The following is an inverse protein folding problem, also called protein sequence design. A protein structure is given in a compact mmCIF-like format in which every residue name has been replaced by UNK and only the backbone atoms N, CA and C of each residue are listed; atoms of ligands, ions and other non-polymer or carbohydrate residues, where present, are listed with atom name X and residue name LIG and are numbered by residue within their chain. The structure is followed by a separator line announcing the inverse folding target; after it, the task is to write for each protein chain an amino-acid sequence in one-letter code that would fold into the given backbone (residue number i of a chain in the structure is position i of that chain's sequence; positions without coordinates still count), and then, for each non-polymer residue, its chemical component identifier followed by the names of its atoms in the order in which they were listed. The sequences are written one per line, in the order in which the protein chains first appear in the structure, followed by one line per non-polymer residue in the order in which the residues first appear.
data_IF_973868999888
#
_entry.id   IF_973868999888
#
_cell.length_a   1.000
_cell.length_b   1.000
_cell.length_c   1.000
_cell.angle_alpha   90.00
_cell.angle_beta   90.00
_cell.angle_gamma   90.00
#
_symmetry.space_group_name_H-M   'P 1'
#
loop_
_entity.id
_entity.type
_entity.pdbx_description
1 polymer ?
#
# COMPACT_ATOMS: atom_id res chain seq x y z
N UNK A 1 -4.39 9.95 -9.59
CA UNK A 1 -4.60 9.40 -8.05
C UNK A 1 -5.03 10.18 -7.33
N UNK A 2 -6.00 9.57 -6.25
CA UNK A 2 -6.91 10.32 -5.34
C UNK A 2 -6.09 10.83 -3.84
N UNK A 3 -5.95 11.93 -4.04
CA UNK A 3 -5.02 12.14 -2.56
C UNK A 3 -6.38 12.17 -1.32
N UNK A 4 -5.34 10.97 -0.24
CA UNK A 4 -6.52 11.11 1.01
C UNK A 4 -6.31 12.43 1.97
N UNK A 5 -6.52 13.33 2.05
CA UNK A 5 -6.74 14.72 3.08
C UNK A 5 -7.30 13.67 4.26
N UNK A 6 -6.73 14.59 5.62
CA UNK A 6 -7.30 14.17 7.24
C UNK A 6 -8.75 14.44 6.79
N UNK A 7 -9.68 13.18 7.25
CA UNK A 7 -11.14 13.13 7.51
C UNK A 7 -11.42 12.98 8.80
N UNK A 8 -11.62 13.93 9.65
CA UNK A 8 -12.10 15.04 9.64
C UNK A 8 -10.86 16.02 9.22
N UNK A 9 -10.69 17.19 8.57
CA UNK A 9 -9.71 17.77 8.44
C UNK A 9 -8.98 18.57 10.30
N UNK A 10 -7.85 18.52 10.49
CA UNK A 10 -7.63 19.14 11.47
C UNK A 10 -8.13 19.98 11.83
N UNK A 11 -8.48 20.87 13.22
CA UNK A 11 -9.17 22.08 13.92
C UNK A 11 -8.12 22.89 13.84
N UNK A 12 -9.11 24.60 13.34
CA UNK A 12 -8.56 25.68 13.18
C UNK A 12 -8.31 25.78 12.04
N UNK A 13 -6.90 26.93 11.66
CA UNK A 13 -6.89 27.38 10.49
C UNK A 13 -5.13 27.37 10.58
N UNK A 14 -5.15 27.38 9.09
CA UNK A 14 -3.24 27.37 9.28
C UNK A 14 -3.19 28.51 8.20
N UNK A 15 -2.00 29.21 8.25
CA UNK A 15 -2.15 30.64 7.43
C UNK A 15 -0.61 30.01 5.93
N UNK A 16 0.44 29.04 6.11
CA UNK A 16 1.07 28.75 5.42
C UNK A 16 0.87 27.52 4.60
N UNK A 17 1.50 26.88 3.53
CA UNK A 17 1.55 26.27 2.43
C UNK A 17 0.86 25.26 3.15
N UNK A 18 -0.42 24.52 2.86
CA UNK A 18 -0.75 22.80 3.07
C UNK A 18 -0.61 22.10 1.14
N UNK A 19 -0.25 21.24 1.65
CA UNK A 19 -0.09 19.99 0.25
C UNK A 19 0.04 18.41 0.41
N UNK A 20 -0.65 17.94 -0.35
CA UNK A 20 -0.66 16.22 -0.41
C UNK A 20 0.29 16.01 -0.91
N UNK A 21 1.27 14.86 -0.64
CA UNK A 21 2.24 14.38 -1.32
C UNK A 21 2.62 13.66 -2.61
N UNK A 22 1.26 13.97 -3.18
CA UNK A 22 0.71 14.04 -4.58
C UNK A 22 1.06 14.95 -5.47
N UNK A 23 1.38 15.93 -4.79
CA UNK A 23 1.94 17.52 -5.44
C UNK A 23 3.40 17.85 -5.28
N UNK A 24 3.80 17.15 -4.30
CA UNK A 24 5.14 17.35 -3.95
C UNK A 24 6.19 16.81 -5.39
N UNK A 25 6.82 17.85 -5.45
CA UNK A 25 8.04 17.15 -6.84
C UNK A 25 9.34 17.41 -6.63
N UNK A 26 9.87 18.88 -5.67
CA UNK A 26 10.86 18.83 -5.21
C UNK A 26 11.11 19.90 -4.31
N UNK A 27 11.98 19.53 -3.49
CA UNK A 27 12.15 20.28 -2.17
C UNK A 27 12.62 21.77 -2.57
N UNK A 28 12.76 22.61 -3.14
CA UNK A 28 13.29 23.89 -3.36
C UNK A 28 11.98 24.82 -2.43
N UNK A 29 10.39 24.60 -2.76
CA UNK A 29 10.09 25.29 -2.09
C UNK A 29 10.23 24.97 -0.51
N UNK A 30 10.73 24.24 0.23
CA UNK A 30 11.36 23.96 1.65
C UNK A 30 12.43 24.55 2.25
N UNK A 31 13.18 25.48 1.20
CA UNK A 31 14.62 26.07 1.83
C UNK A 31 14.20 27.48 2.95
N UNK A 32 15.13 26.70 3.49
CA UNK A 32 14.89 27.08 4.72
C UNK A 32 13.46 27.92 5.65
N UNK A 33 12.57 27.07 5.48
CA UNK A 33 11.30 27.03 5.82
C UNK A 33 11.18 25.97 7.06
N UNK A 34 10.32 25.92 7.88
CA UNK A 34 10.08 25.02 9.35
C UNK A 34 8.76 23.81 8.60
N UNK A 35 9.54 22.88 8.18
CA UNK A 35 8.37 22.00 6.98
C UNK A 35 7.96 21.07 8.23
N UNK A 36 6.94 20.29 7.80
CA UNK A 36 5.72 19.57 8.69
C UNK A 36 5.83 18.29 8.03
N UNK A 37 6.14 17.34 7.76
CA UNK A 37 5.46 16.11 7.11
C UNK A 37 4.58 15.28 7.67
N UNK A 38 3.51 14.82 7.42
CA UNK A 38 2.25 14.16 8.59
C UNK A 38 1.92 13.20 7.77
N UNK A 39 2.66 11.96 8.45
CA UNK A 39 2.35 10.35 7.93
C UNK A 39 3.47 9.63 8.25
N UNK A 40 3.69 8.34 8.03
CA UNK A 40 5.00 7.70 8.63
C UNK A 40 5.01 6.17 7.15
N UNK A 41 4.79 6.89 6.38
CA UNK A 41 4.70 5.60 5.08
C UNK A 41 6.07 5.96 4.66
N UNK A 42 6.12 5.11 3.22
CA UNK A 42 7.42 5.86 2.45
C UNK A 42 7.93 6.88 1.80
N UNK A 43 6.49 7.91 1.22
CA UNK A 43 6.44 8.96 1.19
C UNK A 43 6.63 10.06 1.91
N UNK A 44 6.02 9.40 3.04
CA UNK A 44 6.63 10.31 4.39
C UNK A 44 8.45 10.41 4.35
N UNK A 45 8.43 9.51 4.85
CA UNK A 45 10.40 9.21 5.00
C UNK A 45 11.20 9.99 3.76
N UNK A 46 10.61 9.52 2.51
CA UNK A 46 11.43 10.44 1.48
C UNK A 46 11.23 11.57 1.34
N UNK A 47 10.18 12.03 1.47
CA UNK A 47 10.28 13.97 1.67
C UNK A 47 10.73 14.33 3.09
N UNK A 48 10.39 13.63 4.08
CA UNK A 48 11.39 14.23 5.05
C UNK A 48 12.82 13.75 5.35
N UNK A 49 13.12 13.23 4.51
CA UNK A 49 15.07 13.47 4.15
C UNK A 49 15.05 14.43 3.53
N UNK A 50 14.33 14.18 1.83
CA UNK A 50 14.43 15.40 1.24
C UNK A 50 14.42 16.60 1.66
N UNK A 51 13.53 17.34 2.99
CA UNK A 51 12.77 18.58 3.48
C UNK A 51 14.18 18.92 4.39
N UNK A 52 14.58 17.53 4.81
CA UNK A 52 15.62 18.03 5.68
C UNK A 52 17.01 18.54 5.49
N UNK A 53 17.46 18.37 3.86
CA UNK A 53 18.97 18.80 3.46
C UNK A 53 18.35 20.48 3.36
N UNK A 54 17.10 20.96 3.23
CA UNK A 54 17.32 22.44 2.48
C UNK A 54 16.27 23.03 3.75
N UNK A 55 15.61 22.87 4.56
CA UNK A 55 14.89 23.33 5.93
C UNK A 55 15.52 23.65 6.55
N UNK A 56 14.74 24.81 7.14
CA UNK A 56 15.24 25.29 8.49
C UNK A 56 15.43 24.39 9.92
N UNK A 57 13.74 23.74 10.05
CA UNK A 57 13.21 22.75 10.56
C UNK A 57 12.68 21.77 9.83
N UNK A 58 12.74 20.52 10.01
CA UNK A 58 12.00 19.32 9.48
C UNK A 58 10.97 18.52 10.61
N UNK A 59 9.80 18.46 10.77
CA UNK A 59 9.03 17.63 11.50
C UNK A 59 8.41 16.58 10.92
N UNK A 60 7.97 15.30 11.82
CA UNK A 60 7.64 14.87 11.06
C UNK A 60 6.63 14.64 12.12
N UNK A 61 5.32 13.69 11.74
CA UNK A 61 4.15 13.95 12.42
C UNK A 61 3.48 13.01 12.72
N UNK A 62 3.39 11.79 13.19
CA UNK A 62 2.59 10.59 13.09
C UNK A 62 1.47 9.98 14.32
N UNK A 63 1.20 9.37 13.98
CA UNK A 63 -0.68 9.00 15.04
C UNK A 63 0.11 7.55 16.26
N UNK A 64 0.71 6.80 15.16
CA UNK A 64 1.55 6.02 15.67
C UNK A 64 2.92 5.76 15.25
N UNK A 65 3.85 4.91 15.88
CA UNK A 65 5.15 4.36 15.41
C UNK A 65 5.13 3.12 13.81
N UNK A 66 6.61 2.89 13.60
CA UNK A 66 6.34 2.61 12.68
C UNK A 66 8.01 1.75 12.21
N UNK A 67 8.08 1.12 12.08
CA UNK A 67 8.88 -0.12 11.59
C UNK A 67 9.61 0.59 10.57
N UNK A 68 11.14 1.03 10.69
CA UNK A 68 11.60 1.60 9.52
C UNK A 68 12.81 0.66 8.95
N UNK A 69 13.13 -0.04 7.81
CA UNK A 69 13.51 -1.07 7.40
C UNK A 69 14.57 -0.34 6.23
N UNK A 70 15.66 -0.96 6.36
CA UNK A 70 16.74 -0.59 5.68
C UNK A 70 16.94 -1.19 4.20
N UNK A 71 17.60 -0.25 3.06
CA UNK A 71 17.01 -0.96 1.73
C UNK A 71 18.11 -2.50 1.84
N UNK A 72 19.10 -2.29 2.16
CA UNK A 72 20.35 -3.25 2.31
C UNK A 72 20.22 -4.15 4.03
N UNK A 73 20.75 -5.12 3.91
CA UNK A 73 21.23 -5.65 4.93
C UNK A 73 22.26 -6.85 4.35
N UNK A 74 22.69 -6.93 5.24
CA UNK A 74 24.07 -7.59 4.91
C UNK A 74 24.79 -7.54 3.78
N UNK A 75 24.90 -6.21 3.07
CA UNK A 75 25.14 -6.28 1.82
C UNK A 75 24.02 -6.58 0.68
N UNK A 76 23.61 -6.93 1.27
CA UNK A 76 22.68 -7.02 -0.22
C UNK A 76 20.93 -6.67 -0.17
N UNK A 77 20.23 -6.46 -1.20
CA UNK A 77 18.68 -5.54 -1.08
C UNK A 77 17.84 -6.80 -0.06
N UNK A 78 17.48 -5.84 0.53
CA UNK A 78 16.16 -6.63 1.72
C UNK A 78 15.14 -7.51 1.05
N UNK A 79 14.71 -7.51 -0.34
CA UNK A 79 13.82 -8.29 -0.92
C UNK A 79 14.39 -9.61 -1.37
N UNK A 80 16.16 -9.42 -1.42
CA UNK A 80 16.57 -10.68 -1.40
C UNK A 80 17.46 -11.50 -0.87
N UNK A 81 16.99 -10.73 0.86
CA UNK A 81 17.38 -11.29 1.87
C UNK A 81 16.60 -12.22 2.25
N UNK A 82 16.73 -13.33 2.22
CA UNK A 82 15.12 -14.06 2.95
C UNK A 82 14.36 -14.53 1.68
N UNK A 83 14.72 -14.65 0.63
CA UNK A 83 13.63 -15.53 -1.06
C UNK A 83 14.88 -16.56 -0.55
N UNK A 84 14.10 -17.71 0.21
CA UNK A 84 14.21 -18.99 0.70
C UNK A 84 13.18 -19.56 -0.72
N UNK A 85 13.23 -20.80 -0.56
CA UNK A 85 12.63 -21.99 -1.27
C UNK A 85 11.75 -22.25 -0.35
N UNK A 86 12.19 -22.53 0.84
CA UNK A 86 11.32 -22.79 1.83
C UNK A 86 10.58 -22.08 2.53
N UNK A 87 9.97 -20.76 2.31
CA UNK A 87 9.52 -19.60 2.69
C UNK A 87 8.35 -19.85 2.49
N UNK A 88 7.23 -20.57 1.74
CA UNK A 88 6.22 -20.95 2.09
C UNK A 88 5.63 -21.88 2.67
N UNK A 89 6.56 -22.75 3.36
CA UNK A 89 6.44 -23.82 4.06
C UNK A 89 6.59 -23.27 5.68
N UNK A 90 7.37 -22.16 5.87
CA UNK A 90 7.12 -22.04 7.16
C UNK A 90 6.35 -21.32 7.69
N UNK A 91 6.06 -21.48 9.38
CA UNK A 91 4.74 -20.91 9.85
C UNK A 91 5.18 -19.48 9.98
N UNK A 92 3.82 -18.68 9.71
CA UNK A 92 4.60 -17.21 10.17
C UNK A 92 5.09 -16.81 11.53
N UNK A 93 4.52 -17.41 12.21
CA UNK A 93 5.06 -16.89 13.45
C UNK A 93 6.54 -17.00 13.77
N UNK A 94 7.09 -18.42 13.10
CA UNK A 94 8.42 -18.29 13.30
C UNK A 94 9.13 -17.34 12.02
N UNK A 95 8.74 -17.61 11.41
CA UNK A 95 9.45 -16.13 10.17
C UNK A 95 9.50 -14.91 10.68
N UNK A 96 8.23 -14.79 11.38
CA UNK A 96 8.18 -13.16 12.29
C UNK A 96 9.70 -13.10 12.94
N UNK A 97 9.88 -14.20 14.21
CA UNK A 97 10.98 -13.51 15.09
C UNK A 97 12.27 -14.27 14.65
N UNK A 98 12.49 -14.73 13.38
CA UNK A 98 13.74 -14.39 12.54
C UNK A 98 13.70 -13.00 12.18
N UNK A 99 12.68 -12.75 11.78
CA UNK A 99 12.53 -11.37 11.15
C UNK A 99 12.68 -9.85 12.04
N UNK A 100 12.19 -10.24 13.47
CA UNK A 100 12.70 -9.52 14.47
C UNK A 100 13.86 -9.24 14.85
N UNK A 101 14.24 -10.47 15.05
CA UNK A 101 15.96 -10.80 15.26
C UNK A 101 16.52 -10.22 14.60
N UNK A 102 16.76 -10.12 13.37
CA UNK A 102 17.57 -9.57 12.24
C UNK A 102 17.55 -7.91 12.47
N UNK A 103 16.25 -7.73 12.31
CA UNK A 103 15.65 -6.13 12.64
C UNK A 103 16.76 -5.82 14.28
N UNK A 104 16.29 -6.25 15.11
CA UNK A 104 17.03 -6.12 16.30
C UNK A 104 18.37 -6.23 16.36
N UNK A 105 19.18 -6.81 15.49
CA UNK A 105 20.88 -6.90 15.38
C UNK A 105 21.19 -5.86 14.31
N UNK A 106 20.19 -5.91 13.54
CA UNK A 106 20.69 -4.76 12.35
C UNK A 106 20.51 -3.45 12.05
N UNK A 107 18.99 -2.82 13.01
CA UNK A 107 18.80 -1.96 13.08
C UNK A 107 19.00 -1.18 14.96
N UNK A 108 18.29 -2.34 15.28
CA UNK A 108 18.03 -1.85 17.20
C UNK A 108 16.62 -1.80 17.37
N UNK A 109 16.45 -0.92 18.82
CA UNK A 109 15.18 -0.65 19.11
C UNK A 109 14.96 1.12 17.90
N UNK A 110 13.09 1.13 17.86
CA UNK A 110 13.17 2.20 17.30
C UNK A 110 13.46 3.86 18.23
N UNK A 111 12.74 3.22 19.51
CA UNK A 111 12.91 4.00 20.58
C UNK A 111 14.39 4.76 20.85
N UNK A 112 15.66 4.09 20.55
CA UNK A 112 16.84 4.51 20.57
C UNK A 112 17.25 6.07 19.46
N UNK A 113 16.03 6.02 18.26
CA UNK A 113 16.03 7.00 17.56
C UNK A 113 15.12 8.02 17.40
N UNK A 114 14.69 8.24 19.13
CA UNK A 114 13.56 9.30 19.25
C UNK A 114 12.39 9.14 19.12
N UNK A 115 11.57 8.19 18.18
CA UNK A 115 10.52 7.32 17.37
C UNK A 115 9.68 7.03 18.59
N UNK A 116 8.43 6.71 18.29
CA UNK A 116 7.45 5.84 19.21
C UNK A 116 7.73 4.67 19.18
N UNK A 117 7.49 3.84 20.15
CA UNK A 117 7.31 2.42 20.09
C UNK A 117 6.01 2.14 19.18
N UNK A 118 6.38 1.33 17.69
CA UNK A 118 5.04 0.36 16.71
C UNK A 118 4.26 0.24 17.84
N UNK A 119 2.73 0.02 17.41
CA UNK A 119 1.47 -0.59 18.32
C UNK A 119 1.40 -1.95 17.39
N UNK A 120 2.25 -2.62 16.69
CA UNK A 120 1.70 -3.45 15.60
C UNK A 120 3.70 -4.74 15.70
N UNK A 121 3.24 -5.82 15.28
CA UNK A 121 4.68 -6.49 14.97
C UNK A 121 5.17 -6.31 13.73
N UNK A 122 6.21 -6.43 13.46
CA UNK A 122 6.80 -6.65 11.97
C UNK A 122 6.36 -7.69 11.02
N UNK A 123 6.06 -7.03 10.11
CA UNK A 123 4.72 -7.93 8.98
C UNK A 123 3.48 -7.45 8.99
N UNK A 124 2.82 -7.19 10.38
CA UNK A 124 1.25 -6.65 10.59
C UNK A 124 1.12 -5.33 9.71
N UNK A 125 2.27 -4.52 9.19
CA UNK A 125 2.02 -3.52 8.80
C UNK A 125 2.52 -3.59 7.14
N UNK A 126 2.25 -2.51 6.43
CA UNK A 126 3.50 -2.40 5.49
C UNK A 126 4.06 -1.76 5.36
N UNK A 127 5.74 -2.50 4.87
CA UNK A 127 6.77 -2.09 5.41
C UNK A 127 7.45 -0.35 5.39
N UNK A 128 7.62 0.04 5.72
CA UNK A 128 8.18 1.67 5.39
C UNK A 128 9.99 1.83 5.50
N UNK A 129 10.28 1.76 4.07
CA UNK A 129 11.80 1.55 3.89
C UNK A 129 12.11 2.80 3.64
N UNK A 130 13.60 3.15 3.93
CA UNK A 130 13.85 4.04 3.95
C UNK A 130 15.86 3.66 4.81
N UNK A 131 16.62 4.14 3.66
CA UNK A 131 17.88 4.36 4.10
C UNK A 131 18.56 5.56 5.13
N UNK A 132 18.40 6.55 4.71
CA UNK A 132 18.41 7.52 5.31
C UNK A 132 17.87 8.22 6.52
N UNK A 133 16.63 7.92 6.79
CA UNK A 133 15.84 8.07 7.63
C UNK A 133 16.33 8.38 9.05
N UNK A 134 16.52 7.06 9.55
CA UNK A 134 16.68 6.87 10.78
C UNK A 134 18.45 7.34 11.02
N UNK A 135 19.12 7.72 10.14
CA UNK A 135 20.76 8.39 10.61
C UNK A 135 20.46 10.23 10.30
N UNK A 136 19.02 10.57 9.77
CA UNK A 136 18.80 12.27 9.79
C UNK A 136 18.13 12.18 11.17
N UNK A 137 17.61 11.45 11.83
CA UNK A 137 16.26 11.25 12.88
C UNK A 137 17.55 11.44 13.64
N UNK A 138 18.21 10.67 14.29
CA UNK A 138 19.22 10.13 14.94
C UNK A 138 20.41 11.97 15.36
N UNK A 139 20.80 12.49 14.29
CA UNK A 139 21.38 13.36 14.10
C UNK A 139 20.99 14.70 14.27
N UNK A 140 19.79 14.84 14.61
CA UNK A 140 18.89 15.72 15.00
C UNK A 140 17.72 16.94 13.74
N UNK A 141 18.30 15.96 12.77
CA UNK A 141 18.12 16.99 11.30
C UNK A 141 16.80 16.88 11.30
N UNK A 142 16.10 15.89 12.26
CA UNK A 142 14.29 15.93 12.25
C UNK A 142 14.09 15.77 13.28
N UNK A 143 12.71 16.27 13.80
CA UNK A 143 12.21 15.78 14.92
C UNK A 143 10.83 15.62 14.60
N UNK A 144 10.89 14.15 15.55
CA UNK A 144 9.48 13.45 15.42
C UNK A 144 8.71 14.06 16.61
N UNK A 145 7.44 14.26 15.86
CA UNK A 145 5.97 14.93 17.21
C UNK A 145 4.99 14.11 16.72
N UNK A 146 4.03 14.04 17.56
CA UNK A 146 3.27 13.11 17.94
C UNK A 146 1.93 14.10 16.72
N UNK A 147 0.23 13.47 17.27
CA UNK A 147 -0.55 14.02 16.26
C UNK A 147 -0.90 15.49 16.39
N UNK A 148 -1.37 16.02 14.77
CA UNK A 148 -1.79 17.31 15.56
C UNK A 148 -3.29 17.33 16.26
N UNK A 149 -2.91 17.99 17.20
CA UNK A 149 -4.15 18.65 17.87
C UNK A 149 -4.78 19.62 17.20
N UNK A 150 -4.46 20.71 16.71
CA UNK A 150 -5.03 21.37 16.00
C UNK A 150 -4.05 22.64 15.12
N UNK A 151 -4.63 23.67 14.59
CA UNK A 151 -3.97 24.46 13.58
C UNK A 151 -4.16 25.56 14.17
N UNK A 152 -3.45 26.50 14.49
CA UNK A 152 -2.91 27.81 14.96
C UNK A 152 -2.64 29.27 14.36
N UNK A 153 -2.87 29.47 13.46
CA UNK A 153 -2.33 30.57 12.00
C UNK A 153 -1.18 30.21 11.42
N UNK A 154 -0.43 30.14 12.05
CA UNK A 154 1.53 30.19 11.90
C UNK A 154 1.54 28.94 12.16
N UNK A 155 1.18 28.29 13.14
CA UNK A 155 1.64 27.16 14.13
C UNK A 155 0.85 26.21 14.47
N UNK A 156 1.77 25.03 14.61
CA UNK A 156 0.64 23.84 14.98
C UNK A 156 1.10 23.44 16.43
N UNK A 157 -0.22 22.99 16.40
CA UNK A 157 -0.20 22.33 18.29
C UNK A 157 -0.51 20.37 17.67
N UNK A 158 0.64 19.99 18.72
CA UNK A 158 0.84 18.11 18.74
C UNK A 158 -0.12 18.10 19.85
N UNK A 159 -0.28 16.50 19.90
CA UNK A 159 -1.14 15.91 20.96
C UNK A 159 -0.57 16.29 21.81
N UNK A 160 0.92 16.09 22.65
CA UNK A 160 1.97 16.33 23.68
C UNK A 160 1.97 17.73 24.31
N UNK A 161 0.91 18.35 23.79
CA UNK A 161 1.03 19.69 24.09
C UNK A 161 1.90 21.13 23.60
N UNK A 162 3.05 20.31 22.61
CA UNK A 162 3.88 21.09 21.87
C UNK A 162 3.52 21.72 20.90
N UNK A 163 4.23 23.10 20.62
CA UNK A 163 3.83 24.16 19.70
C UNK A 163 4.66 24.31 18.80
N UNK A 164 4.77 24.41 17.69
CA UNK A 164 6.01 24.83 16.87
C UNK A 164 5.01 25.52 15.69
N UNK A 165 6.22 27.01 15.55
CA UNK A 165 6.14 27.69 13.83
C UNK A 165 6.24 26.71 12.53
N UNK A 166 5.00 26.74 11.82
CA UNK A 166 5.48 25.90 10.71
C UNK A 166 4.97 26.50 9.39
N UNK A 167 5.82 26.35 8.11
CA UNK A 167 5.72 27.32 7.08
C UNK A 167 5.01 26.73 5.83
N UNK A 168 5.33 24.98 6.03
CA UNK A 168 4.51 24.48 4.80
C UNK A 168 4.55 23.09 5.91
N UNK A 169 2.72 22.63 5.36
CA UNK A 169 2.65 20.93 6.17
C UNK A 169 2.35 20.29 4.68
N UNK A 170 2.65 18.87 4.89
CA UNK A 170 2.43 18.00 3.71
C UNK A 170 1.94 16.80 4.35
N UNK A 171 0.87 16.84 3.52
CA UNK A 171 -0.16 15.32 3.99
C UNK A 171 0.84 14.23 3.45
N UNK A 172 1.43 13.27 4.13
CA UNK A 172 1.90 11.92 3.21
C UNK A 172 0.90 10.96 4.32
N UNK A 173 -0.91 11.41 3.75
CA UNK A 173 -1.84 10.42 4.60
C UNK A 173 -2.19 9.20 3.57
N UNK A 174 -1.89 9.11 2.43
CA UNK A 174 -1.80 8.29 1.52
C UNK A 174 -3.19 8.54 0.18
N UNK A 175 -3.41 7.81 -0.47
CA UNK A 175 -4.75 7.87 -1.61
C UNK A 175 -5.95 6.73 -1.51
N UNK A 176 -6.89 7.66 -2.06
CA UNK A 176 -8.22 6.59 -2.45
C UNK A 176 -8.22 5.79 -3.52
N UNK A 177 -8.64 4.83 -3.56
CA UNK A 177 -9.03 3.98 -4.46
C UNK A 177 -10.61 4.26 -5.24
N UNK A 178 -9.98 5.23 -6.20
CA UNK A 178 -11.51 5.77 -6.64
C UNK A 178 -11.40 5.67 -8.47
N UNK A 179 -12.64 5.00 -9.14
CA UNK A 179 -13.07 5.24 -10.56
C UNK A 179 -13.94 5.38 -11.11
N UNK A 180 -13.66 7.31 -11.05
CA UNK A 180 -14.29 8.33 -11.29
C UNK A 180 -14.77 7.82 -12.58
N UNK A 181 -14.66 6.99 -13.62
CA UNK A 181 -15.05 6.66 -15.02
C UNK A 181 -16.39 5.78 -14.79
N UNK A 182 -17.09 5.38 -13.56
CA UNK A 182 -18.30 4.54 -13.63
C UNK A 182 -18.92 5.15 -12.54
N UNK A 183 -20.47 5.23 -12.90
CA UNK A 183 -21.05 5.01 -11.60
C UNK A 183 -20.39 4.73 -10.25
N UNK A 184 -21.18 5.67 -9.22
CA UNK A 184 -20.48 5.18 -7.82
C UNK A 184 -21.33 3.69 -7.47
N UNK A 185 -23.05 4.04 -7.93
CA UNK A 185 -23.62 2.84 -7.95
C UNK A 185 -23.51 1.14 -8.38
N UNK A 186 -22.85 1.58 -9.35
CA UNK A 186 -21.75 0.17 -10.23
C UNK A 186 -20.62 -0.12 -9.71
N UNK A 187 -20.16 0.45 -9.50
CA UNK A 187 -18.41 0.09 -9.12
C UNK A 187 -17.87 1.48 -7.75
N UNK A 188 -17.48 1.00 -7.42
CA UNK A 188 -16.52 1.67 -5.66
C UNK A 188 -15.92 1.26 -4.96
N UNK A 189 -15.15 1.66 -4.09
CA UNK A 189 -14.25 1.53 -3.18
C UNK A 189 -14.02 2.10 -2.15
N UNK A 190 -15.03 2.14 -1.18
CA UNK A 190 -15.76 2.89 0.23
C UNK A 190 -14.31 2.27 1.11
N UNK A 191 -13.39 3.20 1.63
CA UNK A 191 -12.62 2.85 2.37
C UNK A 191 -11.30 1.79 1.77
N UNK A 192 -11.29 2.16 0.47
CA UNK A 192 -10.46 1.43 -0.24
C UNK A 192 -10.48 0.08 -0.81
N UNK A 193 -11.87 -0.70 -0.08
CA UNK A 193 -12.26 -1.52 0.49
C UNK A 193 -13.16 -2.57 -1.27
N UNK A 194 -12.20 -3.40 -2.41
CA UNK A 194 -13.08 -3.63 -3.35
C UNK A 194 -12.78 -5.27 -3.33
N UNK A 195 -14.11 -5.72 -3.21
CA UNK A 195 -14.01 -7.56 -3.20
C UNK A 195 -13.48 -8.14 -4.45
N UNK A 196 -12.37 -8.78 -5.19
CA UNK A 196 -11.98 -9.00 -6.37
C UNK A 196 -11.54 -10.28 -5.94
N UNK A 197 -12.18 -11.55 -6.57
CA UNK A 197 -11.48 -13.05 -6.86
C UNK A 197 -10.27 -12.54 -7.30
N UNK A 198 -9.42 -12.72 -6.50
CA UNK A 198 -7.72 -13.06 -6.56
C UNK A 198 -6.95 -11.31 -7.03
N UNK A 199 -7.97 -10.58 -6.33
CA UNK A 199 -7.48 -9.09 -6.94
C UNK A 199 -7.44 -8.69 -8.23
N UNK A 200 -8.95 -9.79 -9.23
CA UNK A 200 -8.96 -9.23 -11.14
C UNK A 200 -9.93 -9.25 -10.78
N UNK A 201 -11.07 -10.33 -10.91
CA UNK A 201 -12.05 -9.96 -11.15
C UNK A 201 -13.35 -9.97 -10.27
N UNK A 202 -14.33 -9.05 -10.24
CA UNK A 202 -15.43 -8.52 -10.15
C UNK A 202 -16.08 -10.23 -10.04
N UNK A 203 -16.98 -11.01 -9.26
CA UNK A 203 -17.88 -11.51 -9.10
C UNK A 203 -18.96 -11.23 -9.75
N UNK A 204 -19.83 -11.65 -11.04
CA UNK A 204 -20.76 -11.36 -11.37
C UNK A 204 -20.74 -10.54 -12.69
N UNK A 205 -19.68 -10.23 -13.15
CA UNK A 205 -19.41 -8.92 -13.96
C UNK A 205 -18.40 -9.54 -14.71
N UNK A 206 -18.61 -10.88 -15.94
CA UNK A 206 -17.64 -11.46 -16.88
C UNK A 206 -16.80 -10.80 -17.33
N UNK A 207 -17.21 -8.99 -18.13
CA UNK A 207 -16.41 -8.70 -19.06
C UNK A 207 -15.42 -7.51 -18.36
N UNK A 208 -15.28 -7.80 -17.02
CA UNK A 208 -14.44 -6.31 -15.99
C UNK A 208 -13.46 -6.95 -15.31
N UNK A 209 -11.87 -6.77 -15.33
CA UNK A 209 -11.06 -7.10 -14.75
C UNK A 209 -10.18 -5.80 -14.34
N UNK A 210 -9.46 -6.01 -13.04
CA UNK A 210 -8.41 -5.14 -12.69
C UNK A 210 -7.15 -5.85 -12.63
N UNK A 211 -6.11 -5.29 -13.60
CA UNK A 211 -4.90 -5.35 -13.10
C UNK A 211 -3.85 -4.18 -12.28
N UNK A 212 -2.95 -4.79 -11.81
CA UNK A 212 -2.55 -4.09 -10.42
C UNK A 212 -3.05 -3.51 -8.95
N UNK A 213 -4.45 -3.96 -9.26
CA UNK A 213 -5.08 -3.48 -8.10
C UNK A 213 -5.05 -4.43 -6.82
N UNK A 214 -3.94 -4.53 -6.16
CA UNK A 214 -3.35 -4.56 -5.11
C UNK A 214 -1.80 -4.35 -4.34
N UNK A 215 -1.34 -4.33 -3.13
CA UNK A 215 -0.40 -3.80 -2.52
C UNK A 215 0.58 -5.12 -2.38
N UNK A 216 1.30 -5.31 -2.96
CA UNK A 216 2.55 -6.85 -2.66
C UNK A 216 3.24 -5.97 -1.41
N UNK A 217 3.49 -7.13 -0.53
CA UNK A 217 4.70 -6.94 -0.13
C UNK A 217 6.36 -7.66 -1.31
N UNK A 218 6.34 -7.23 -2.02
CA UNK A 218 7.70 -7.44 -3.46
C UNK A 218 6.98 -6.54 -4.36
N UNK A 219 7.34 -6.63 -5.61
CA UNK A 219 6.92 -5.71 -6.86
C UNK A 219 5.79 -5.80 -7.27
N UNK A 220 5.48 -5.19 -7.75
CA UNK A 220 3.77 -4.79 -8.56
C UNK A 220 3.86 -5.14 -10.11
N UNK A 221 4.88 -5.16 -11.10
CA UNK A 221 5.02 -5.30 -12.12
C UNK A 221 5.16 -7.14 -12.47
N UNK A 222 5.55 -7.93 -11.66
CA UNK A 222 5.29 -9.33 -12.15
C UNK A 222 4.36 -9.63 -11.49
N UNK A 223 3.28 -8.94 -10.74
CA UNK A 223 2.16 -9.58 -10.29
C UNK A 223 1.31 -9.10 -11.84
N UNK A 224 1.46 -7.72 -11.79
CA UNK A 224 0.55 -6.82 -13.09
C UNK A 224 0.37 -7.87 -14.32
N UNK A 225 1.59 -8.05 -14.61
CA UNK A 225 2.36 -9.12 -15.81
C UNK A 225 1.39 -10.51 -15.72
N UNK A 226 1.13 -11.24 -14.84
CA UNK A 226 1.20 -12.28 -14.16
C UNK A 226 -0.89 -12.74 -14.37
N UNK A 227 -0.68 -11.32 -13.91
CA UNK A 227 -2.56 -10.97 -13.84
C UNK A 227 -3.09 -10.61 -15.69
N UNK A 228 -1.96 -9.94 -15.85
CA UNK A 228 -2.31 -9.60 -17.65
C UNK A 228 -2.25 -11.29 -18.83
N UNK A 229 -1.53 -11.78 -18.64
CA UNK A 229 -1.18 -12.90 -19.03
C UNK A 229 -2.85 -13.93 -18.55
N UNK A 230 -3.10 -13.91 -17.65
CA UNK A 230 -4.07 -14.36 -17.22
C UNK A 230 -5.78 -13.98 -17.56
N UNK A 231 -5.55 -12.98 -17.84
CA UNK A 231 -6.96 -12.62 -18.39
C UNK A 231 -6.73 -12.50 -19.74
N UNK A 232 -5.71 -12.88 -20.21
CA UNK A 232 -5.57 -13.21 -21.90
C UNK A 232 -5.90 -14.65 -21.79
N UNK A 233 -5.50 -15.79 -21.09
CA UNK A 233 -5.72 -16.60 -20.98
C UNK A 233 -7.95 -17.06 -20.84
N UNK A 234 -8.36 -16.09 -19.64
CA UNK A 234 -9.42 -16.04 -20.20
C UNK A 234 -10.10 -15.79 -20.99
N UNK A 235 -10.09 -14.46 -21.41
CA UNK A 235 -10.51 -13.45 -23.16
C UNK A 235 -10.55 -14.68 -23.96
N UNK A 236 -9.35 -15.92 -23.96
CA UNK A 236 -9.36 -16.81 -25.19
C UNK A 236 -9.63 -18.03 -25.53
N UNK A 237 -10.52 -17.93 -24.11
CA UNK A 237 -11.32 -19.40 -23.75
C UNK A 237 -10.70 -20.61 -23.24
N UNK A 238 -9.37 -20.01 -22.64
CA UNK A 238 -8.20 -21.01 -22.45
C UNK A 238 -7.88 -21.31 -21.04
N UNK A 239 -9.15 -20.23 -20.34
CA UNK A 239 -9.54 -20.21 -18.64
C UNK A 239 -10.63 -20.01 -19.05
N UNK A 240 -11.30 -20.70 -17.39
CA UNK A 240 -12.68 -20.58 -16.91
C UNK A 240 -12.80 -20.27 -16.01
N UNK A 241 -13.60 -18.90 -15.50
CA UNK A 241 -13.52 -18.53 -14.25
C UNK A 241 -14.38 -20.28 -12.79
N UNK A 242 -14.26 -19.57 -12.09
CA UNK A 242 -14.93 -20.60 -10.80
C UNK A 242 -16.27 -20.96 -10.86
N UNK A 243 -17.10 -21.14 -9.92
CA UNK A 243 -18.58 -20.64 -9.81
C UNK A 243 -18.30 -19.21 -9.20
N UNK A 244 -19.36 -18.58 -8.60
CA UNK A 244 -19.75 -17.16 -8.43
C UNK A 244 -19.68 -17.58 -6.94
N UNK A 245 -20.21 -18.90 -5.93
CA UNK A 245 -20.37 -19.10 -4.73
C UNK A 245 -18.60 -19.38 -4.41
N UNK A 246 -17.72 -19.67 -5.23
CA UNK A 246 -16.06 -20.46 -4.88
C UNK A 246 -15.68 -18.86 -5.04
N UNK A 247 -15.66 -18.18 -5.83
CA UNK A 247 -15.24 -17.15 -6.23
C UNK A 247 -15.67 -15.94 -4.96
N UNK A 248 -16.75 -16.37 -4.07
CA UNK A 248 -16.82 -14.89 -3.13
C UNK A 248 -16.78 -15.91 -1.99
N UNK A 249 -16.48 -17.11 -1.88
CA UNK A 249 -15.81 -17.95 -0.50
C UNK A 249 -14.72 -17.72 -0.64
N UNK A 250 -13.82 -17.78 -1.83
CA UNK A 250 -12.05 -17.68 -1.94
C UNK A 250 -12.10 -15.62 -1.51
N UNK A 251 -12.53 -14.74 -2.14
CA UNK A 251 -12.67 -14.04 -1.31
C UNK A 251 -12.95 -13.34 0.16
N UNK A 252 -14.02 -14.43 0.51
CA UNK A 252 -14.23 -14.38 2.19
C UNK A 252 -12.80 -14.88 3.02
N UNK A 253 -12.36 -15.91 2.44
CA UNK A 253 -11.10 -16.20 2.97
C UNK A 253 -9.66 -16.12 2.96
N UNK A 254 -9.92 -15.31 1.96
CA UNK A 254 -8.59 -14.39 1.59
C UNK A 254 -8.75 -12.68 2.48
N UNK A 255 -9.60 -12.69 2.76
CA UNK A 255 -9.75 -11.07 3.38
C UNK A 255 -10.22 -11.36 4.93
N UNK A 256 -9.97 -12.90 5.33
CA UNK A 256 -10.25 -12.53 6.47
C UNK A 256 -8.93 -13.27 6.99
N UNK A 257 -7.90 -13.88 6.22
CA UNK A 257 -6.82 -14.04 6.33
C UNK A 257 -5.68 -12.85 6.58
N UNK A 258 -5.97 -11.74 5.13
CA UNK A 258 -5.43 -10.21 5.47
C UNK A 258 -5.67 -9.87 6.73
N UNK A 259 -7.15 -9.50 6.98
CA UNK A 259 -7.65 -8.47 7.97
C UNK A 259 -7.17 -9.05 9.67
N UNK A 260 -6.90 -10.58 9.63
CA UNK A 260 -6.35 -10.84 11.11
C UNK A 260 -4.71 -10.71 10.99
N UNK A 261 -4.19 -10.46 10.06
CA UNK A 261 -2.63 -10.03 9.90
C UNK A 261 -2.62 -8.89 10.10
N UNK A 262 -2.98 -7.90 9.15
CA UNK A 262 -2.34 -6.64 9.18
C UNK A 262 -3.62 -5.64 9.91
N UNK A 263 -2.79 -5.13 10.26
CA UNK A 263 -3.03 -3.00 11.52
C UNK A 263 -4.97 -2.80 10.69
N UNK A 264 -6.08 -3.03 11.00
CA UNK A 264 -7.01 -2.47 10.62
C UNK A 264 -6.93 -0.48 10.01
N UNK A 265 -6.67 -0.47 8.86
CA UNK A 265 -6.19 0.95 8.58
C UNK A 265 -6.92 1.07 7.41
N UNK A 266 -7.35 2.46 6.49
CA UNK A 266 -7.80 2.01 4.74
C UNK A 266 -6.48 2.02 4.01
N UNK A 267 -5.29 2.11 4.56
CA UNK A 267 -3.92 1.77 3.95
C UNK A 267 -3.76 0.08 3.72
N UNK A 268 -4.88 -0.91 4.63
CA UNK A 268 -4.42 -2.04 4.67
C UNK A 268 -5.64 -2.61 3.85
N UNK A 269 -6.08 -2.71 3.13
CA UNK A 269 -7.17 -3.32 2.29
C UNK A 269 -6.84 -4.36 1.13
N UNK A 270 -5.46 -4.57 0.65
CA UNK A 270 -5.33 -5.02 -0.72
C UNK A 270 -3.90 -5.74 -0.47
N UNK A 271 -3.57 -6.02 0.86
CA UNK A 271 -2.02 -6.40 0.69
C UNK A 271 -2.58 -8.01 0.54
N UNK A 272 -1.29 -8.55 -0.26
CA UNK A 272 -0.44 -9.79 -0.63
C UNK A 272 0.58 -10.17 -0.22
N UNK A 273 1.36 -10.82 -0.55
CA UNK A 273 2.47 -11.46 -0.22
C UNK A 273 2.24 -12.31 -1.77
N UNK A 274 3.92 -11.47 -2.37
CA UNK A 274 4.31 -11.85 -3.46
C UNK A 274 4.42 -13.14 -3.90
N UNK A 275 5.29 -14.52 -3.25
CA UNK A 275 5.27 -15.50 -3.62
C UNK A 275 4.21 -16.43 -3.38
N UNK A 276 3.75 -16.08 -2.11
CA UNK A 276 1.98 -16.63 -2.12
C UNK A 276 1.02 -16.77 -2.97
N UNK A 277 1.16 -15.12 -3.47
CA UNK A 277 -0.09 -14.78 -4.80
C UNK A 277 0.30 -15.44 -6.04
N UNK A 278 1.48 -15.69 -6.52
CA UNK A 278 2.23 -16.25 -7.91
C UNK A 278 2.06 -17.50 -7.64
N UNK A 279 1.98 -18.38 -6.48
CA UNK A 279 1.76 -19.82 -6.36
C UNK A 279 0.38 -19.81 -6.62
N UNK A 280 -0.74 -19.30 -5.81
CA UNK A 280 -1.26 -19.51 -5.58
C UNK A 280 -2.33 -19.43 -7.00
N UNK A 281 -2.04 -18.07 -7.63
CA UNK A 281 -2.39 -18.08 -9.41
C UNK A 281 -1.98 -19.15 -9.79
N UNK A 282 -1.05 -20.31 -10.30
CA UNK A 282 -0.19 -20.98 -10.81
C UNK A 282 -1.12 -22.12 -10.87
N UNK A 283 -1.69 -22.70 -9.80
CA UNK A 283 -2.74 -23.45 -9.00
C UNK A 283 -4.21 -23.20 -9.24
N UNK A 284 -4.38 -21.92 -9.11
CA UNK A 284 -5.60 -21.60 -10.32
C UNK A 284 -5.71 -21.55 -11.83
N UNK A 285 -4.48 -21.14 -12.01
CA UNK A 285 -4.62 -21.44 -14.12
C UNK A 285 -5.00 -22.67 -14.60
N UNK A 286 -4.44 -23.54 -13.67
CA UNK A 286 -4.33 -25.36 -13.89
C UNK A 286 -5.48 -25.29 -13.77
N UNK A 287 -6.46 -25.17 -12.70
CA UNK A 287 -7.32 -25.46 -12.26
C UNK A 287 -8.79 -25.06 -13.07
N UNK A 288 -8.72 -23.60 -13.98
CA UNK A 288 -9.30 -23.10 -14.56
C UNK A 288 -9.13 -23.83 -15.94
N UNK A 289 -7.69 -23.88 -16.52
CA UNK A 289 -7.61 -24.65 -17.74
C UNK A 289 -7.79 -26.21 -17.73
N UNK A 290 -8.63 -26.63 -17.10
CA UNK A 290 -9.14 -28.09 -16.46
C UNK A 290 -10.36 -27.45 -16.88
N UNK A 291 -11.39 -26.32 -16.60
CA UNK A 291 -12.68 -25.66 -16.63
C UNK A 291 -12.93 -25.55 -18.13
N UNK A 292 -12.12 -25.22 -18.29
CA UNK A 292 -12.17 -24.53 -19.64
C UNK A 292 -12.33 -25.62 -20.96
N UNK A 293 -11.31 -26.64 -20.48
CA UNK A 293 -11.26 -27.87 -21.31
C UNK A 293 -12.70 -28.69 -21.33
N UNK A 294 -13.07 -29.02 -20.14
CA UNK A 294 -14.36 -28.82 -19.66
C UNK A 294 -15.88 -28.84 -20.30
N UNK A 295 -15.72 -27.28 -20.56
CA UNK A 295 -16.24 -26.88 -21.27
C UNK A 295 -15.97 -26.63 -23.14
N UNK A 296 -14.97 -27.20 -23.69
CA UNK A 296 -14.76 -27.00 -24.92
C UNK A 296 -14.46 -25.60 -25.17
N UNK A 297 -13.91 -24.94 -24.05
CA UNK A 297 -12.88 -23.56 -24.59
C UNK A 297 -13.99 -22.92 -25.18
N UNK A 298 -15.13 -22.57 -24.74
CA UNK A 298 -15.64 -21.55 -25.39
C UNK A 298 -15.51 -20.24 -24.78
N UNK A 299 -15.36 -18.97 -24.92
CA UNK A 299 -15.34 -17.76 -24.79
C UNK A 299 -16.38 -17.35 -23.98
N UNK A 300 -15.52 -16.95 -22.89
CA UNK A 300 -15.93 -16.17 -21.67
C UNK A 300 -17.04 -14.75 -21.65
N UNK A 301 -16.55 -14.32 -22.68
CA UNK A 301 -16.84 -12.81 -22.85
C UNK A 301 -17.34 -12.92 -24.92
N UNK A 302 -18.50 -12.67 -24.93
CA UNK A 302 -19.06 -12.88 -25.96
C UNK A 302 -18.54 -11.54 -26.91
N UNK A 303 -17.94 -11.47 -28.27
CA UNK A 303 -17.53 -10.59 -28.89
C UNK A 303 -18.66 -9.29 -29.61
N UNK A 304 -18.65 -8.70 -29.16
CA UNK A 304 -20.09 -7.58 -29.17
C UNK A 304 -19.66 -7.04 -30.58
N UNK A 305 -18.60 -6.93 -31.41
CA UNK A 305 -18.36 -6.51 -32.26
C UNK A 305 -19.09 -7.30 -33.54
N UNK A 306 -19.40 -8.74 -33.67
CA UNK A 306 -20.37 -9.21 -35.01
C UNK A 306 -21.38 -8.67 -34.81
N UNK A 307 -22.31 -8.84 -33.58
CA UNK A 307 -23.59 -8.22 -33.60
C UNK A 307 -23.69 -6.85 -34.30
N UNK A 308 -22.67 -6.20 -33.45
CA UNK A 308 -22.91 -4.60 -33.95
C UNK A 308 -22.48 -4.53 -35.72
N UNK A 309 -21.56 -5.41 -36.27
CA UNK A 309 -21.45 -5.22 -37.76
C UNK A 309 -22.80 -5.77 -38.23
N UNK A 310 -23.34 -7.17 -37.70
CA UNK A 310 -24.50 -7.94 -38.76
C UNK A 310 -25.79 -6.54 -38.05
N UNK A 311 -25.95 -6.29 -37.27
CA UNK A 311 -26.73 -5.19 -37.32
C UNK A 311 -27.05 -3.57 -38.03
N UNK A 312 -26.00 -3.40 -38.44
CA UNK A 312 -25.37 -1.93 -39.37
C UNK A 312 -25.77 -2.94 -40.99
N UNK A 313 -25.53 -4.30 -41.31
CA UNK A 313 -25.96 -4.55 -42.25
C UNK A 313 -27.52 -4.89 -43.00
#
# INVERSE_FOLDING_TARGET
WDPRLPEPPFKGSFDGVQMHAHHYRENTDFRDKNVLIVGIGNSAMDIAVEASFVARRTFLSSRRGAYVLPKYLFGRPLDQVGVNALTPVLPFAFRRSILTAMYRIGVGKIEDYGLPVPDHKLGEAHPTISADFLNRIAHGEMTWKPNIAGLEGDKVRFEDGSVERIDVIVYCTGYKVSFPFFDEKFLSAPDNDLPLFRRVFRPGIDNLAFIGLLQPLGAIMPLAEAQGRWVASYLRGEYHLPSLRDMEADIRRERARMFKRYVASKRHTMQVDFDNYLYALRKELKAGAARARAAGFTLPVRPVAQELEAAAA
#
